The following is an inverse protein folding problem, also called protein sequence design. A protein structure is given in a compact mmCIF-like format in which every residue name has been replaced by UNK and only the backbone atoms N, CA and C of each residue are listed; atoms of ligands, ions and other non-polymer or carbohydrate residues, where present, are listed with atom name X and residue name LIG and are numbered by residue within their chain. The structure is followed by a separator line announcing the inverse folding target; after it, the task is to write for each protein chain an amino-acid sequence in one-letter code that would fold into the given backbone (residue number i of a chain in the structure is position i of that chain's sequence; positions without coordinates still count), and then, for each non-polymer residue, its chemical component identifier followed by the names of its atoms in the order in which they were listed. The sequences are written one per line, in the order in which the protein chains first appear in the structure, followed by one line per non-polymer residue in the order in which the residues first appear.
data_IF_090461389068
#
_entry.id   IF_090461389068
#
_cell.length_a   1.000
_cell.length_b   1.000
_cell.length_c   1.000
_cell.angle_alpha   90.00
_cell.angle_beta   90.00
_cell.angle_gamma   90.00
#
_symmetry.space_group_name_H-M   'P 1'
#
loop_
_entity.id
_entity.type
_entity.pdbx_description
1 polymer ?
#
# COMPACT_ATOMS: atom_id res chain seq x y z
N UNK A 1 -14.23 32.83 -8.39
CA UNK A 1 -14.24 31.03 -7.61
C UNK A 1 -13.31 30.75 -8.85
N UNK A 2 -11.63 30.32 -8.35
CA UNK A 2 -10.76 29.87 -9.16
C UNK A 2 -10.33 28.22 -9.17
N UNK A 3 -10.79 27.60 -9.64
CA UNK A 3 -10.40 26.17 -9.46
C UNK A 3 -9.67 25.83 -8.67
N UNK A 4 -9.21 25.21 -7.87
CA UNK A 4 -7.69 24.60 -7.29
C UNK A 4 -7.32 23.62 -8.14
N UNK A 5 -6.27 24.50 -8.37
CA UNK A 5 -5.17 23.69 -9.48
C UNK A 5 -4.79 22.14 -8.85
N UNK A 6 -5.27 21.07 -9.96
CA UNK A 6 -4.74 20.03 -9.70
C UNK A 6 -3.25 20.22 -9.75
N UNK A 7 -2.26 20.06 -8.74
CA UNK A 7 -1.15 20.06 -8.94
C UNK A 7 -0.94 18.94 -9.46
N UNK A 8 0.09 19.29 -10.82
CA UNK A 8 0.70 18.66 -11.72
C UNK A 8 1.82 17.37 -11.29
N UNK A 9 2.34 17.39 -10.48
CA UNK A 9 3.59 16.68 -9.92
C UNK A 9 2.70 15.60 -9.21
N UNK A 10 2.61 14.53 -10.61
CA UNK A 10 1.56 13.11 -10.70
C UNK A 10 0.43 12.75 -10.05
N UNK A 11 -0.41 12.68 -10.36
CA UNK A 11 -1.89 12.36 -9.55
C UNK A 11 -1.69 10.89 -8.44
N UNK A 12 -2.71 11.53 -7.88
CA UNK A 12 -2.44 10.76 -6.43
C UNK A 12 -2.63 9.20 -6.56
N UNK A 13 -3.33 8.60 -7.36
CA UNK A 13 -3.20 7.29 -8.01
C UNK A 13 -1.73 6.98 -8.39
N UNK A 14 -0.82 7.60 -9.23
CA UNK A 14 0.41 7.47 -9.54
C UNK A 14 1.56 7.71 -8.30
N UNK A 15 1.45 8.59 -7.46
CA UNK A 15 1.85 8.62 -6.03
C UNK A 15 1.45 7.17 -5.38
N UNK A 16 0.17 6.68 -5.17
CA UNK A 16 0.53 5.38 -4.79
C UNK A 16 1.45 4.30 -5.71
N UNK A 17 1.18 4.37 -6.59
CA UNK A 17 2.41 3.45 -7.40
C UNK A 17 4.02 3.40 -6.89
N UNK A 18 4.26 4.70 -6.73
CA UNK A 18 5.73 5.28 -6.73
C UNK A 18 5.78 4.44 -5.32
N UNK A 19 5.05 4.69 -4.62
CA UNK A 19 4.98 4.09 -2.84
C UNK A 19 5.02 2.48 -2.65
N UNK A 20 4.55 1.93 -3.60
CA UNK A 20 4.61 0.51 -3.78
C UNK A 20 5.68 -0.11 -4.27
N UNK A 21 6.40 0.17 -5.31
CA UNK A 21 7.67 0.47 -5.55
C UNK A 21 9.01 0.58 -5.03
N UNK A 22 8.93 1.76 -4.06
CA UNK A 22 9.58 1.94 -2.54
C UNK A 22 9.73 0.72 -2.14
N UNK A 23 8.00 0.84 -1.55
CA UNK A 23 8.10 -0.69 -0.47
C UNK A 23 8.27 -2.14 -0.74
N UNK A 24 8.28 -2.15 -2.46
CA UNK A 24 9.14 -3.27 -2.85
C UNK A 24 10.77 -3.56 -2.93
N UNK A 25 11.37 -2.33 -3.34
CA UNK A 25 12.41 -2.26 -3.19
C UNK A 25 12.50 -2.40 -1.91
N UNK A 26 12.45 -1.89 -0.67
CA UNK A 26 13.06 -1.95 0.47
C UNK A 26 12.64 -3.32 0.84
N UNK A 27 11.90 -3.97 0.51
CA UNK A 27 12.00 -5.31 0.74
C UNK A 27 12.68 -6.37 0.40
N UNK A 28 13.10 -5.99 -0.90
CA UNK A 28 14.10 -6.49 -1.59
C UNK A 28 15.48 -6.47 -1.20
N UNK A 29 15.96 -5.31 -0.61
CA UNK A 29 17.25 -4.78 -0.22
C UNK A 29 17.59 -5.40 1.44
N UNK A 30 15.98 -5.69 1.83
CA UNK A 30 15.97 -5.94 3.54
C UNK A 30 15.72 -7.89 3.59
N UNK A 31 15.49 -8.70 3.38
CA UNK A 31 14.74 -9.77 3.19
C UNK A 31 14.54 -10.70 3.68
N UNK A 32 15.68 -9.84 5.89
CA UNK A 32 15.71 -10.54 6.50
C UNK A 32 14.17 -9.77 7.84
N UNK A 33 14.06 -8.43 7.14
CA UNK A 33 12.71 -8.03 7.88
C UNK A 33 11.18 -8.68 7.55
N UNK A 34 10.85 -9.60 6.46
CA UNK A 34 9.79 -10.01 6.10
C UNK A 34 10.26 -11.62 6.92
N UNK A 35 11.18 -12.01 6.95
CA UNK A 35 11.37 -13.76 7.27
C UNK A 35 10.89 -13.42 8.96
N UNK A 36 11.61 -12.42 9.30
CA UNK A 36 11.25 -12.50 11.14
C UNK A 36 9.86 -11.96 11.32
N UNK A 37 9.18 -11.19 10.67
CA UNK A 37 7.74 -11.23 10.83
C UNK A 37 6.81 -12.07 11.70
N UNK A 38 6.57 -13.54 11.27
CA UNK A 38 5.82 -14.23 11.53
C UNK A 38 6.19 -15.00 13.04
N UNK A 39 7.53 -15.08 13.03
CA UNK A 39 8.29 -14.99 14.55
C UNK A 39 7.36 -14.22 15.53
N UNK A 40 7.28 -12.89 15.22
CA UNK A 40 7.14 -11.73 15.58
C UNK A 40 5.64 -11.59 16.41
N UNK A 41 5.02 -11.80 15.11
CA UNK A 41 3.71 -11.62 15.31
C UNK A 41 2.68 -12.59 15.75
N UNK A 42 3.48 -14.04 15.72
CA UNK A 42 2.92 -15.17 16.57
C UNK A 42 2.93 -15.46 18.04
N UNK A 43 3.95 -14.88 18.72
CA UNK A 43 4.42 -14.50 19.87
C UNK A 43 2.88 -14.23 20.40
N UNK A 44 2.36 -14.75 21.83
CA UNK A 44 1.33 -14.21 22.62
C UNK A 44 1.19 -13.24 23.51
N UNK A 45 2.55 -12.73 23.76
CA UNK A 45 2.92 -11.62 24.13
C UNK A 45 3.17 -9.82 23.62
N UNK A 46 2.41 -9.13 23.49
CA UNK A 46 2.27 -7.51 23.13
C UNK A 46 4.14 -7.56 23.13
N UNK A 47 5.51 -8.33 22.50
CA UNK A 47 6.52 -7.17 22.34
C UNK A 47 6.44 -6.19 22.09
N UNK A 48 7.70 -5.49 22.45
CA UNK A 48 7.30 -3.70 22.03
C UNK A 48 7.91 -3.82 20.30
N UNK A 49 8.18 -4.53 19.61
CA UNK A 49 8.33 -5.11 18.28
C UNK A 49 7.04 -4.97 17.63
N UNK A 50 5.93 -5.86 18.54
CA UNK A 50 4.41 -6.10 17.78
C UNK A 50 3.68 -4.38 17.57
N UNK A 51 4.29 -3.86 18.80
CA UNK A 51 3.53 -2.48 19.15
C UNK A 51 4.27 -1.41 17.94
N UNK A 52 5.08 -1.70 17.65
CA UNK A 52 6.05 -0.81 16.77
C UNK A 52 5.52 -1.22 15.61
N UNK A 53 4.93 -2.60 15.03
CA UNK A 53 4.57 -2.29 13.76
C UNK A 53 3.07 -1.80 13.65
N UNK A 54 2.44 -2.37 14.58
CA UNK A 54 1.06 -1.51 14.81
C UNK A 54 0.78 0.06 14.56
N UNK A 55 1.83 0.65 15.36
CA UNK A 55 1.52 1.64 14.92
C UNK A 55 2.58 1.98 13.93
N UNK A 56 2.93 1.71 12.96
CA UNK A 56 3.77 1.65 11.49
C UNK A 56 2.49 1.96 10.63
N UNK A 57 1.78 0.68 10.85
CA UNK A 57 0.64 0.24 10.25
C UNK A 57 -0.52 1.15 9.91
N UNK A 58 -0.74 1.53 11.30
CA UNK A 58 -2.25 2.77 11.46
C UNK A 58 -1.43 4.23 10.96
N UNK A 59 -0.23 4.29 10.98
CA UNK A 59 0.43 5.85 10.65
C UNK A 59 0.25 5.77 9.25
N UNK A 60 0.86 4.49 8.71
CA UNK A 60 0.85 4.65 6.94
C UNK A 60 -0.72 4.28 6.32
N UNK A 61 -1.82 3.77 7.23
CA UNK A 61 -2.98 3.49 6.48
C UNK A 61 -3.54 4.84 6.24
N UNK A 62 -3.44 6.04 7.57
CA UNK A 62 -3.45 7.51 8.10
C UNK A 62 -3.39 8.16 6.81
N UNK A 63 -1.74 7.96 5.83
CA UNK A 63 -1.33 8.64 5.26
C UNK A 63 -2.42 8.43 3.94
N UNK A 64 -2.15 7.37 3.61
CA UNK A 64 -3.02 6.50 2.64
C UNK A 64 -4.29 6.90 2.32
N UNK A 65 -5.21 7.07 3.47
CA UNK A 65 -6.06 7.40 3.74
C UNK A 65 -6.66 8.96 3.15
N UNK A 66 -5.76 10.04 3.60
CA UNK A 66 -5.55 11.03 2.87
C UNK A 66 -5.35 11.82 1.01
N UNK A 67 -4.17 10.33 0.62
CA UNK A 67 -4.29 10.58 -0.77
C UNK A 67 -5.11 9.99 -1.30
N UNK A 68 -6.08 9.09 -0.77
CA UNK A 68 -6.83 8.72 -1.36
C UNK A 68 -8.49 9.68 -1.43
N UNK A 69 -8.30 10.66 -0.02
CA UNK A 69 -9.50 11.55 0.02
C UNK A 69 -9.46 12.66 -0.76
N UNK A 70 -7.59 12.81 -1.47
CA UNK A 70 -7.22 13.93 -2.25
C UNK A 70 -7.81 13.39 -3.81
N UNK A 71 -7.44 11.79 -4.00
CA UNK A 71 -8.25 11.52 -5.93
C UNK A 71 -9.68 11.44 -5.88
N UNK A 72 -10.46 10.95 -4.55
CA UNK A 72 -11.91 11.39 -4.35
C UNK A 72 -12.30 13.24 -4.61
N UNK A 73 -11.71 14.08 -4.29
CA UNK A 73 -12.11 15.41 -4.70
C UNK A 73 -11.89 15.83 -5.95
N UNK A 74 -10.52 15.07 -6.52
CA UNK A 74 -10.02 15.31 -7.86
C UNK A 74 -11.18 14.34 -8.62
N UNK A 75 -11.83 13.51 -8.49
CA UNK A 75 -12.46 12.53 -9.45
C UNK A 75 -11.86 11.64 -9.62
N UNK A 76 -10.87 11.49 -9.52
CA UNK A 76 -9.93 10.26 -10.46
C UNK A 76 -10.60 8.96 -9.17
N UNK A 77 -11.04 8.96 -8.32
CA UNK A 77 -11.82 7.72 -7.41
C UNK A 77 -13.10 8.40 -7.01
N UNK A 78 -13.69 7.10 -6.85
CA UNK A 78 -15.14 7.17 -6.72
C UNK A 78 -15.44 7.62 -5.37
N UNK A 79 -16.58 8.68 -5.21
CA UNK A 79 -16.63 9.34 -3.62
C UNK A 79 -17.48 8.05 -2.83
N UNK A 80 -18.06 7.65 -3.10
CA UNK A 80 -18.34 5.95 -2.38
C UNK A 80 -17.71 5.10 -2.11
N UNK A 81 -16.33 5.35 -2.36
CA UNK A 81 -14.95 4.70 -1.48
C UNK A 81 -15.09 4.50 -0.34
N UNK A 82 -14.74 3.96 0.59
CA UNK A 82 -14.09 4.07 2.24
C UNK A 82 -12.93 4.20 2.05
N UNK A 83 -11.92 5.58 2.00
CA UNK A 83 -10.90 5.74 1.73
C UNK A 83 -9.80 4.72 2.84
N UNK A 84 -10.46 4.52 4.53
CA UNK A 84 -9.75 4.34 5.43
C UNK A 84 -9.99 2.57 5.13
N UNK A 85 -10.88 2.02 4.53
CA UNK A 85 -10.97 0.34 4.12
C UNK A 85 -10.00 0.04 3.12
N UNK A 86 -9.75 1.03 1.96
CA UNK A 86 -8.87 0.89 1.10
C UNK A 86 -7.69 1.05 0.90
N UNK A 87 -7.59 2.60 1.90
CA UNK A 87 -6.24 2.43 2.88
C UNK A 87 -5.72 0.56 3.61
N UNK A 88 -6.03 0.16 3.89
CA UNK A 88 -5.67 -0.85 4.83
C UNK A 88 -5.74 -2.49 3.58
N UNK A 89 -6.97 -2.09 2.32
CA UNK A 89 -6.64 -3.18 1.59
C UNK A 89 -5.18 -2.85 0.48
N UNK A 90 -5.06 -1.70 0.55
CA UNK A 90 -3.55 -1.88 -0.19
C UNK A 90 -2.48 -2.16 0.79
N UNK A 91 -2.36 -1.89 2.03
CA UNK A 91 -1.41 -2.11 3.35
C UNK A 91 -1.58 -3.78 2.59
N UNK A 92 -2.43 -4.59 2.88
CA UNK A 92 -3.01 -6.12 2.57
C UNK A 92 -2.24 -6.65 1.55
N UNK A 93 -2.28 -5.97 0.16
CA UNK A 93 -2.40 -6.54 -0.98
C UNK A 93 -0.40 -6.19 -0.85
N UNK A 94 0.40 -5.57 0.04
CA UNK A 94 1.93 -5.41 -0.24
C UNK A 94 2.25 -6.60 0.39
N UNK A 95 1.54 -6.41 1.66
CA UNK A 95 1.50 -8.09 2.59
C UNK A 95 1.60 -9.63 2.03
N UNK A 96 0.60 -9.63 1.11
CA UNK A 96 0.52 -10.74 0.96
C UNK A 96 1.51 -10.94 -0.48
N UNK A 97 2.22 -9.90 -1.43
CA UNK A 97 2.62 -10.20 -1.95
C UNK A 97 3.83 -10.86 -1.45
N UNK A 98 4.55 -9.84 -0.50
CA UNK A 98 5.70 -10.01 0.33
C UNK A 98 5.70 -11.90 1.08
N UNK A 99 4.94 -11.83 1.86
CA UNK A 99 4.29 -13.47 2.29
C UNK A 99 4.61 -14.57 1.23
N UNK A 100 3.71 -14.27 -0.09
CA UNK A 100 4.28 -14.90 -1.15
C UNK A 100 5.72 -14.95 -1.65
N UNK A 101 6.63 -13.69 -1.81
CA UNK A 101 7.60 -14.28 -1.97
C UNK A 101 8.74 -14.98 -1.16
N UNK A 102 8.15 -14.19 0.26
CA UNK A 102 8.67 -15.61 1.32
C UNK A 102 8.68 -17.13 0.97
N UNK A 103 7.53 -17.46 0.61
CA UNK A 103 7.18 -18.83 0.23
C UNK A 103 7.78 -19.27 -1.11
N UNK A 104 7.52 -18.60 -2.24
CA UNK A 104 7.98 -19.50 -3.73
C UNK A 104 9.53 -18.82 -3.88
N UNK A 105 10.49 -18.31 -3.04
CA UNK A 105 12.14 -18.53 -2.80
C UNK A 105 12.25 -17.52 -3.74
N UNK A 106 11.63 -16.30 -4.32
CA UNK A 106 12.34 -15.08 -5.07
C UNK A 106 12.02 -13.79 -5.30
N UNK A 107 12.56 -12.74 -4.65
CA UNK A 107 12.32 -10.94 -4.62
C UNK A 107 12.26 -10.76 -6.29
N UNK A 108 13.19 -11.41 -7.16
CA UNK A 108 12.99 -10.92 -8.61
C UNK A 108 11.98 -11.03 -9.18
N UNK A 109 11.23 -11.80 -8.91
CA UNK A 109 9.50 -11.40 -9.75
C UNK A 109 8.54 -10.22 -8.85
N UNK A 110 9.17 -10.15 -7.71
CA UNK A 110 8.81 -9.11 -7.24
C UNK A 110 7.85 -8.10 -8.03
N UNK A 111 8.52 -6.92 -8.30
CA UNK A 111 8.26 -5.83 -9.30
C UNK A 111 6.97 -5.76 -10.34
N UNK A 112 7.15 -7.49 -11.13
CA UNK A 112 5.93 -7.26 -12.32
C UNK A 112 4.48 -8.19 -11.45
N UNK A 113 4.73 -8.40 -9.99
CA UNK A 113 3.56 -8.95 -9.61
C UNK A 113 2.92 -7.77 -8.80
N UNK A 114 3.80 -6.68 -8.39
CA UNK A 114 3.22 -5.41 -7.81
C UNK A 114 2.98 -4.46 -9.02
N UNK A 115 3.06 -4.69 -9.81
CA UNK A 115 2.40 -3.44 -11.38
C UNK A 115 1.05 -4.45 -11.99
N UNK A 116 0.88 -5.59 -11.77
CA UNK A 116 -0.25 -6.43 -12.11
C UNK A 116 -1.10 -5.90 -10.72
N UNK A 117 -0.67 -6.16 -9.40
CA UNK A 117 -1.95 -5.86 -8.49
C UNK A 117 -2.11 -4.52 -8.34
N UNK A 118 -1.14 -3.37 -8.64
CA UNK A 118 -1.80 -2.05 -8.51
C UNK A 118 -2.78 -1.64 -9.94
N UNK A 119 -2.27 -2.59 -11.22
CA UNK A 119 -3.17 -2.37 -11.87
C UNK A 119 -4.81 -2.81 -11.68
N UNK A 120 -4.93 -4.18 -11.05
CA UNK A 120 -6.07 -4.22 -10.67
C UNK A 120 -6.50 -4.07 -9.63
N UNK A 121 -5.95 -2.94 -8.72
CA UNK A 121 -6.63 -1.95 -7.50
C UNK A 121 -7.25 -0.82 -8.33
N UNK A 122 -6.19 -0.20 -9.19
CA UNK A 122 -6.61 1.02 -9.87
C UNK A 122 -7.94 0.67 -10.99
N UNK A 123 -8.42 -0.67 -11.79
CA UNK A 123 -9.10 -0.70 -12.50
C UNK A 123 -10.65 -1.05 -11.30
N UNK A 124 -10.12 -1.55 -9.92
CA UNK A 124 -11.42 -1.45 -9.04
C UNK A 124 -11.80 -0.40 -8.40
N UNK A 125 -11.11 1.12 -8.40
CA UNK A 125 -11.16 2.09 -8.11
C UNK A 125 -11.93 3.16 -9.00
N UNK A 126 -11.16 3.11 -10.03
CA UNK A 126 -11.74 4.39 -11.48
C UNK A 126 -13.14 4.14 -11.62
N UNK A 127 -13.70 5.19 -12.17
CA UNK A 127 -14.92 5.75 -11.98
C UNK A 127 -15.44 4.68 -13.79
N UNK A 128 -16.02 3.89 -13.99
CA UNK A 128 -16.43 3.34 -15.11
C UNK A 128 -17.64 4.50 -15.79
N UNK A 129 -16.70 5.20 -16.95
CA UNK A 129 -17.48 5.45 -17.52
C UNK A 129 -18.12 4.89 -18.37
#
# INVERSE_FOLDING_TARGET
MTPLHCSAIAPPVRSLGATFTADDAYVADHPNIPRMLPGVLGRTSSSALKLMIESFIQRYAQRLSSVIEEAQQCGEIRNTINKRMTAHQFIAAIQHLVFRALIVGGCRQHSRRVSDALESYRACMEVNR
#
